data_IF_191069983772
#
_entry.id   IF_191069983772
#
_cell.length_a   1.000
_cell.length_b   1.000
_cell.length_c   1.000
_cell.angle_alpha   90.00
_cell.angle_beta   90.00
_cell.angle_gamma   90.00
#
_symmetry.space_group_name_H-M   'P 1'
#
loop_
_entity.id
_entity.type
_entity.pdbx_description
1 polymer ?
#
# COMPACT_ATOMS: atom_id res chain seq x y z
N UNK A 1 -5.60 0.20 -4.27
CA UNK A 1 -5.15 1.16 -5.17
C UNK A 1 -5.65 1.39 -6.13
N UNK A 2 -5.91 0.24 -7.58
CA UNK A 2 -6.54 0.71 -8.35
C UNK A 2 -8.41 0.94 -8.84
N UNK A 3 -8.53 0.93 -8.23
CA UNK A 3 -10.04 1.38 -7.95
C UNK A 3 -10.06 2.47 -7.41
N UNK A 4 -9.20 2.97 -6.22
CA UNK A 4 -9.37 4.78 -5.50
C UNK A 4 -8.31 5.75 -7.03
N UNK A 5 -7.66 4.66 -7.74
CA UNK A 5 -7.17 5.79 -8.63
C UNK A 5 -7.89 5.92 -9.75
N UNK A 6 -8.76 5.00 -10.23
CA UNK A 6 -9.26 4.75 -11.50
C UNK A 6 -10.84 4.82 -11.34
N UNK A 7 -11.62 5.06 -10.13
CA UNK A 7 -13.00 5.13 -9.98
C UNK A 7 -12.93 6.68 -9.44
N UNK A 8 -14.52 6.88 -9.29
CA UNK A 8 -14.63 7.75 -8.68
C UNK A 8 -15.89 7.07 -7.88
N UNK A 9 -15.24 8.08 -6.14
CA UNK A 9 -15.63 7.25 -5.26
C UNK A 9 -16.99 8.61 -5.28
N UNK A 10 -18.07 8.34 -3.61
CA UNK A 10 -19.33 8.68 -3.37
C UNK A 10 -18.78 8.47 -2.11
N UNK A 11 -17.88 8.88 -1.54
CA UNK A 11 -17.21 9.02 0.03
C UNK A 11 -16.02 9.15 0.64
N UNK A 12 -15.98 9.69 1.23
CA UNK A 12 -14.50 10.92 1.84
C UNK A 12 -13.65 9.38 2.29
N UNK A 13 -12.39 9.23 2.32
CA UNK A 13 -11.42 8.23 3.01
C UNK A 13 -10.95 8.50 3.37
N UNK A 14 -10.95 8.14 5.19
CA UNK A 14 -10.01 9.06 5.46
C UNK A 14 -8.21 8.55 6.08
N UNK A 15 -8.44 7.18 5.48
CA UNK A 15 -6.84 6.73 5.47
C UNK A 15 -6.73 5.30 4.80
N UNK A 16 -5.32 5.18 4.21
CA UNK A 16 -5.32 4.21 3.28
C UNK A 16 -4.32 3.58 3.88
N UNK A 17 -4.30 1.56 3.89
CA UNK A 17 -3.40 0.89 4.84
C UNK A 17 -3.33 0.12 3.42
N UNK A 18 -1.99 0.03 2.92
CA UNK A 18 -0.93 -0.86 1.99
C UNK A 18 -0.28 -1.84 2.48
N UNK A 19 -1.12 -2.80 2.50
CA UNK A 19 -0.45 -4.34 3.68
C UNK A 19 0.43 -5.69 2.43
N UNK A 20 1.94 -5.51 2.40
CA UNK A 20 2.58 -6.40 1.86
C UNK A 20 2.01 -6.69 0.02
N UNK A 21 1.65 -5.44 -0.29
CA UNK A 21 0.79 -5.75 -1.18
C UNK A 21 1.67 -5.73 -2.78
N UNK A 22 1.57 -6.32 -3.71
CA UNK A 22 2.05 -6.31 -5.16
C UNK A 22 1.99 -4.81 -5.66
N UNK A 23 2.70 -4.34 -6.04
CA UNK A 23 3.29 -3.52 -7.33
C UNK A 23 3.09 -4.46 -8.66
N UNK A 24 2.24 -4.39 -9.32
CA UNK A 24 1.95 -4.77 -10.45
C UNK A 24 2.40 -4.06 -11.36
N UNK A 25 2.47 -4.65 -12.45
CA UNK A 25 3.16 -3.67 -13.93
C UNK A 25 5.08 -3.36 -13.50
N UNK A 26 5.76 -3.52 -12.34
CA UNK A 26 6.67 -3.15 -12.18
C UNK A 26 8.06 -4.03 -13.21
N UNK A 27 7.38 -5.22 -13.68
CA UNK A 27 8.95 -5.86 -13.86
C UNK A 27 7.83 -6.99 -14.33
N UNK A 28 8.71 -8.05 -15.18
CA UNK A 28 8.14 -9.22 -15.90
C UNK A 28 7.58 -10.02 -15.58
N UNK A 29 7.95 -10.07 -14.36
CA UNK A 29 7.53 -11.49 -13.36
C UNK A 29 5.92 -10.97 -12.55
N UNK A 30 5.86 -9.71 -12.34
CA UNK A 30 4.93 -9.34 -11.60
C UNK A 30 3.59 -8.11 -12.61
N UNK A 31 3.11 -9.16 -13.71
CA UNK A 31 2.48 -8.79 -14.67
C UNK A 31 0.90 -9.43 -14.40
N UNK A 32 0.02 -8.47 -14.50
CA UNK A 32 -1.50 -8.76 -13.70
C UNK A 32 -2.44 -7.57 -14.64
N UNK A 33 -2.49 -7.68 -16.06
CA UNK A 33 -3.62 -6.93 -16.59
C UNK A 33 -4.43 -5.83 -16.06
N UNK A 34 -5.28 -6.63 -15.34
CA UNK A 34 -6.24 -6.34 -13.76
C UNK A 34 -5.88 -5.36 -12.72
N UNK A 35 -4.58 -5.30 -12.92
CA UNK A 35 -4.05 -4.79 -11.30
C UNK A 35 -2.37 -4.14 -11.92
N UNK A 36 -2.25 -4.03 -12.86
CA UNK A 36 -1.32 -3.01 -13.31
C UNK A 36 -1.90 -1.53 -13.55
N UNK A 37 -1.37 -1.02 -12.55
CA UNK A 37 -1.71 0.58 -12.00
C UNK A 37 -1.30 1.35 -13.47
N UNK A 38 -1.90 2.37 -14.05
CA UNK A 38 -1.48 3.66 -14.73
C UNK A 38 -0.59 4.51 -14.38
N UNK A 39 0.40 4.65 -15.30
CA UNK A 39 1.69 5.49 -14.81
C UNK A 39 1.83 6.40 -14.18
N UNK A 40 0.94 7.19 -13.69
CA UNK A 40 0.76 8.20 -13.15
C UNK A 40 -0.27 8.19 -11.80
N UNK A 41 -1.06 7.25 -11.72
CA UNK A 41 -1.92 6.63 -10.59
C UNK A 41 -2.43 7.58 -9.50
N UNK A 42 -1.03 7.99 -8.97
CA UNK A 42 -0.87 8.90 -7.65
C UNK A 42 -1.78 10.14 -7.80
N UNK A 43 -1.29 10.68 -9.27
CA UNK A 43 -2.47 12.06 -9.60
C UNK A 43 -3.70 12.18 -9.51
N UNK A 44 -4.43 10.79 -9.54
CA UNK A 44 -5.78 10.60 -9.98
C UNK A 44 -6.30 9.60 -8.52
N UNK A 45 -5.52 9.93 -7.26
CA UNK A 45 -6.17 9.46 -5.93
C UNK A 45 -6.67 10.76 -5.29
N UNK A 46 -7.99 10.47 -4.58
CA UNK A 46 -8.60 11.10 -3.93
C UNK A 46 -7.83 11.90 -3.02
N UNK A 47 -7.97 13.01 -2.15
CA UNK A 47 -7.88 13.15 -0.85
C UNK A 47 -7.34 12.22 -0.25
N UNK A 48 -6.19 11.85 0.33
CA UNK A 48 -6.21 11.01 1.18
C UNK A 48 -4.96 11.56 2.05
N UNK A 49 -5.41 12.31 3.58
CA UNK A 49 -4.97 12.58 4.71
C UNK A 49 -4.16 11.62 5.15
N UNK A 50 -4.04 10.81 5.26
CA UNK A 50 -3.12 9.62 5.90
C UNK A 50 -2.89 8.24 4.76
N UNK A 51 -1.84 7.95 4.64
CA UNK A 51 -1.44 6.93 3.68
C UNK A 51 -0.12 5.78 4.59
N UNK A 52 -0.47 4.45 4.62
CA UNK A 52 0.49 4.26 5.46
C UNK A 52 0.91 2.80 4.39
N UNK A 53 1.83 2.67 4.96
CA UNK A 53 2.58 1.13 4.02
C UNK A 53 3.13 0.31 4.78
N UNK A 54 2.58 -1.03 4.79
CA UNK A 54 3.15 -2.10 5.94
C UNK A 54 4.36 -2.93 5.09
N UNK A 55 5.14 -3.64 5.29
CA UNK A 55 5.83 -4.83 4.40
C UNK A 55 6.92 -5.28 5.67
N UNK A 56 6.71 -6.68 6.04
CA UNK A 56 7.92 -7.27 6.39
C UNK A 56 9.11 -7.36 5.45
N UNK A 57 10.31 -7.08 6.09
CA UNK A 57 11.30 -6.89 5.44
C UNK A 57 11.79 -8.35 4.69
N UNK A 58 11.44 -9.08 5.00
CA UNK A 58 11.90 -10.71 4.90
C UNK A 58 11.20 -11.60 4.15
N UNK A 59 10.03 -11.12 4.19
CA UNK A 59 9.13 -11.88 3.62
C UNK A 59 9.31 -12.43 2.03
N UNK A 60 8.65 -13.28 1.87
CA UNK A 60 9.41 -13.99 0.03
C UNK A 60 8.05 -14.40 -1.02
N UNK A 61 7.04 -14.06 -0.68
CA UNK A 61 5.81 -13.83 -1.58
C UNK A 61 5.47 -12.24 -2.17
N UNK A 62 5.64 -10.97 -1.92
CA UNK A 62 5.53 -9.67 -2.36
C UNK A 62 7.43 -9.48 -2.14
N UNK A 63 8.45 -9.49 -3.00
CA UNK A 63 9.57 -8.82 -3.10
C UNK A 63 9.85 -6.86 -2.27
N UNK A 64 10.32 -6.88 -1.25
CA UNK A 64 10.79 -5.68 -0.69
C UNK A 64 10.70 -4.44 -1.40
N UNK A 65 10.94 -4.20 -2.99
CA UNK A 65 11.27 -3.69 -4.23
C UNK A 65 9.78 -3.13 -4.32
N UNK A 66 8.45 -3.64 -4.40
CA UNK A 66 7.32 -3.62 -4.12
C UNK A 66 6.86 -2.26 -3.18
N UNK A 67 7.61 -2.37 -2.05
CA UNK A 67 6.90 -1.49 -0.55
C UNK A 67 7.82 -0.02 -1.36
N UNK A 68 9.46 -0.49 -1.94
CA UNK A 68 10.02 1.06 -2.25
C UNK A 68 9.15 1.38 -3.68
N UNK A 69 8.38 0.53 -4.28
CA UNK A 69 8.10 1.13 -5.01
C UNK A 69 6.54 2.08 -5.11
N UNK A 70 6.30 1.85 -4.24
CA UNK A 70 5.01 2.34 -3.78
C UNK A 70 5.24 4.11 -2.57
N UNK A 71 6.57 3.51 -2.08
CA UNK A 71 7.03 4.66 -1.34
C UNK A 71 7.40 5.75 -2.01
N UNK A 72 7.90 5.51 -3.30
CA UNK A 72 8.72 6.65 -4.22
C UNK A 72 7.42 7.07 -4.78
N UNK A 73 6.56 6.41 -4.80
CA UNK A 73 5.43 7.47 -6.19
C UNK A 73 4.38 7.76 -4.71
N UNK A 74 4.26 7.12 -3.88
CA UNK A 74 3.74 8.36 -2.44
C UNK A 74 4.81 8.86 -1.46
N UNK A 75 5.09 9.78 -2.12
CA UNK A 75 6.67 10.00 -0.94
C UNK A 75 6.02 10.84 0.29
N UNK A 76 4.54 11.10 0.67
CA UNK A 76 3.66 11.38 1.78
C UNK A 76 3.51 9.96 2.61
N UNK A 77 3.49 8.89 2.32
CA UNK A 77 3.08 7.72 2.83
C UNK A 77 4.40 7.23 3.81
N UNK A 78 3.65 7.01 5.24
CA UNK A 78 4.05 6.56 6.63
C UNK A 78 4.57 5.43 6.50
N UNK A 79 5.84 5.03 6.80
CA UNK A 79 6.04 3.75 6.34
C UNK A 79 6.58 2.52 7.65
N UNK A 80 5.88 1.83 7.63
CA UNK A 80 6.02 0.69 8.36
C UNK A 80 6.77 -1.02 8.12
N UNK A 81 8.19 -0.06 8.10
CA UNK A 81 8.76 -1.64 7.87
C UNK A 81 9.70 -2.39 9.37
N UNK A 82 8.43 -3.87 8.37
CA UNK A 82 8.82 -4.57 10.08
C UNK A 82 9.81 -5.36 10.15
N UNK A 83 10.60 -5.69 10.88
CA UNK A 83 11.28 -6.92 11.06
C UNK A 83 10.65 -8.40 11.36
N UNK A 84 10.76 -9.17 10.05
CA UNK A 84 10.22 -10.56 10.23
C UNK A 84 10.11 -11.04 9.00
N UNK A 85 9.19 -12.13 8.24
CA UNK A 85 9.15 -12.91 7.39
C UNK A 85 7.45 -12.77 6.64
N UNK A 86 6.74 -12.29 7.41
CA UNK A 86 5.21 -12.32 7.31
C UNK A 86 4.64 -11.86 6.73
N UNK A 87 4.14 -12.65 5.02
CA UNK A 87 2.98 -11.91 4.35
C UNK A 87 2.01 -11.78 4.89
N UNK A 88 1.09 -12.07 5.16
CA UNK A 88 -0.53 -12.92 5.97
C UNK A 88 -0.32 -12.06 7.49
N UNK A 89 0.80 -12.05 8.01
CA UNK A 89 0.13 -11.42 9.81
C UNK A 89 -0.72 -12.16 10.07
N UNK A 90 -0.48 -13.22 9.98
CA UNK A 90 -1.66 -14.62 10.42
C UNK A 90 -2.02 -14.35 12.02
N UNK A 91 -1.11 -13.80 12.80
CA UNK A 91 -1.24 -13.68 14.48
C UNK A 91 -1.35 -12.08 14.80
N UNK A 92 -1.97 -11.17 13.60
CA UNK A 92 -2.54 -10.21 13.49
C UNK A 92 -1.04 -8.92 13.47
N UNK A 93 -1.47 -7.93 12.79
CA UNK A 93 -0.75 -6.16 13.02
C UNK A 93 -0.52 -5.44 14.20
N UNK A 94 -0.69 -5.62 15.40
CA UNK A 94 -0.65 -4.55 15.83
C UNK A 94 -0.62 -2.88 16.18
N UNK A 95 0.50 -2.95 15.29
CA UNK A 95 0.38 -1.43 14.81
C UNK A 95 -0.24 -1.07 13.95
N UNK A 96 -0.52 -1.63 12.95
CA UNK A 96 -1.92 -1.16 12.05
C UNK A 96 -3.29 -0.55 13.36
N UNK A 97 -3.78 -1.75 14.20
CA UNK A 97 -4.64 -1.32 15.05
C UNK A 97 -4.11 -0.09 15.40
N UNK A 98 -3.16 0.41 15.99
CA UNK A 98 -2.19 1.43 16.75
C UNK A 98 -2.80 2.55 15.52
N UNK A 99 -2.23 2.52 14.46
CA UNK A 99 -2.27 3.77 13.72
C UNK A 99 -3.20 3.84 13.03
N UNK A 100 -4.42 3.27 12.93
CA UNK A 100 -5.90 2.79 12.61
C UNK A 100 -6.34 3.82 14.11
N UNK A 101 -6.04 3.67 15.00
CA UNK A 101 -6.57 4.24 16.10
C UNK A 101 -6.10 6.02 16.15
N UNK A 102 -4.65 6.24 16.00
CA UNK A 102 -4.40 7.27 15.54
C UNK A 102 -4.46 8.36 14.60
N UNK A 103 -5.88 7.86 13.81
CA UNK A 103 -6.91 8.59 13.04
C UNK A 103 -7.36 9.32 13.73
N UNK A 104 -6.90 10.96 13.39
CA UNK A 104 -8.08 12.08 14.23
C UNK A 104 -8.82 12.31 13.32
N UNK A 105 -10.21 11.12 13.63
CA UNK A 105 -11.37 11.38 12.96
C UNK A 105 -12.50 12.40 13.28
#
# INVERSE_FOLDING_TARGET
MKYLSEESLSCTVSGLFIIASPFWGRSPEWQLENYTLHADFEKALPALPYIFLYHSFRENVVPFSHHQAYARKLPQSIQRILPGEEHLFSKGLPILVKDVRSLQL
#
